data_IF_378811181476
#
_entry.id   IF_378811181476
#
_cell.length_a   1.000
_cell.length_b   1.000
_cell.length_c   1.000
_cell.angle_alpha   90.00
_cell.angle_beta   90.00
_cell.angle_gamma   90.00
#
_symmetry.space_group_name_H-M   'P 1'
#
loop_
_entity.id
_entity.type
_entity.pdbx_description
1 polymer ?
#
# COMPACT_ATOMS: atom_id res chain seq x y z
N UNK A 1 -1.57 -17.03 -13.43
CA UNK A 1 -1.13 -16.94 -12.23
C UNK A 1 -2.85 -16.44 -10.98
N UNK A 2 -3.37 -17.66 -10.20
CA UNK A 2 -4.43 -16.84 -9.44
C UNK A 2 -4.12 -16.08 -8.29
N UNK A 3 -4.98 -14.91 -8.23
CA UNK A 3 -4.55 -14.04 -7.53
C UNK A 3 -4.58 -14.66 -5.61
N UNK A 4 -4.21 -13.85 -4.73
CA UNK A 4 -4.14 -14.99 -3.75
C UNK A 4 -5.10 -14.60 -2.76
N UNK A 5 -5.63 -16.02 -2.02
CA UNK A 5 -7.13 -15.53 -1.14
C UNK A 5 -7.11 -14.52 -0.42
N UNK A 6 -5.56 -14.59 0.33
CA UNK A 6 -5.23 -14.03 1.72
C UNK A 6 -5.52 -12.66 1.33
N UNK A 7 -4.86 -12.13 -0.03
CA UNK A 7 -5.58 -10.67 0.06
C UNK A 7 -6.32 -10.11 -0.58
N UNK A 8 -7.37 -11.30 -0.57
CA UNK A 8 -9.10 -10.66 -0.93
C UNK A 8 -8.92 -11.10 0.90
N UNK A 9 -9.09 -11.53 1.56
CA UNK A 9 -9.49 -11.96 2.95
C UNK A 9 -8.74 -10.81 4.07
N UNK A 10 -7.34 -10.37 3.68
CA UNK A 10 -7.06 -9.35 4.84
C UNK A 10 -7.40 -7.94 4.43
N UNK A 11 -7.86 -7.76 3.18
CA UNK A 11 -8.46 -6.44 2.61
C UNK A 11 -10.00 -6.47 2.78
N UNK A 12 -10.64 -7.74 2.78
CA UNK A 12 -11.82 -7.63 2.78
C UNK A 12 -12.61 -7.52 4.52
N UNK A 13 -11.65 -8.24 5.26
CA UNK A 13 -11.80 -7.79 6.81
C UNK A 13 -11.64 -6.74 7.24
N UNK A 14 -10.22 -6.25 6.89
CA UNK A 14 -9.97 -4.46 6.83
C UNK A 14 -10.88 -3.95 6.55
N UNK A 15 -11.55 -3.84 5.05
CA UNK A 15 -11.95 -2.61 4.52
C UNK A 15 -13.24 -2.34 5.35
N UNK A 16 -14.42 -4.00 5.61
CA UNK A 16 -15.16 -4.12 6.71
C UNK A 16 -15.75 -3.68 7.93
N UNK A 17 -14.42 -4.32 8.85
CA UNK A 17 -14.39 -4.05 10.64
C UNK A 17 -14.42 -2.82 10.81
N UNK A 18 -13.67 -1.85 10.34
CA UNK A 18 -13.76 -0.48 10.68
C UNK A 18 -13.01 0.05 12.06
N UNK A 19 -12.26 -1.53 12.21
CA UNK A 19 -10.78 -1.11 13.34
C UNK A 19 -10.19 0.10 12.96
N UNK A 20 -10.36 1.62 13.43
CA UNK A 20 -9.86 2.89 13.17
C UNK A 20 -8.36 3.00 13.10
N UNK A 21 -7.52 2.78 13.96
CA UNK A 21 -6.53 3.54 14.41
C UNK A 21 -4.91 2.22 13.95
N UNK A 22 -5.48 1.15 13.91
CA UNK A 22 -4.92 -0.20 13.35
C UNK A 22 -4.77 0.36 11.44
N UNK A 23 -5.97 0.93 11.27
CA UNK A 23 -6.35 0.99 9.61
C UNK A 23 -5.44 2.22 8.74
N UNK A 24 -5.12 3.17 9.77
CA UNK A 24 -4.29 4.21 9.36
C UNK A 24 -2.89 4.17 8.72
N UNK A 25 -2.53 3.53 9.62
CA UNK A 25 -0.98 3.22 10.59
C UNK A 25 -0.70 1.90 9.01
N UNK A 26 -1.65 0.81 8.84
CA UNK A 26 -1.15 -0.49 8.21
C UNK A 26 -0.88 0.47 6.71
N UNK A 27 -2.55 1.03 6.38
CA UNK A 27 -2.36 1.48 4.88
C UNK A 27 -1.07 2.56 4.79
N UNK A 28 -0.79 2.82 5.41
CA UNK A 28 0.79 4.67 5.16
C UNK A 28 2.05 3.34 5.17
N UNK A 29 1.79 2.25 6.50
CA UNK A 29 3.07 1.39 6.47
C UNK A 29 3.06 0.32 5.24
N UNK A 30 2.31 0.14 4.43
CA UNK A 30 2.04 -1.04 2.98
C UNK A 30 2.68 0.55 2.12
N UNK A 31 1.55 1.26 1.92
CA UNK A 31 2.08 2.40 0.98
C UNK A 31 3.80 2.54 1.08
N UNK A 32 4.67 2.65 2.31
CA UNK A 32 5.72 2.92 2.20
C UNK A 32 6.58 1.69 1.60
N UNK A 33 6.34 0.54 2.33
CA UNK A 33 6.97 -0.78 1.71
C UNK A 33 6.54 -0.97 -0.01
N UNK A 34 5.65 -0.51 -0.62
CA UNK A 34 5.72 -0.25 -2.09
C UNK A 34 6.64 0.69 -2.41
N UNK A 35 6.68 1.69 -2.18
CA UNK A 35 7.99 2.79 -2.52
C UNK A 35 9.47 2.60 -1.98
N UNK A 36 9.01 1.67 -0.65
CA UNK A 36 10.57 1.69 -0.26
C UNK A 36 11.52 0.19 -1.48
N UNK A 37 10.53 -0.58 -1.82
CA UNK A 37 10.87 -1.49 -2.45
C UNK A 37 11.46 -1.48 -3.93
N UNK A 38 10.52 -0.12 -5.00
CA UNK A 38 10.61 0.34 -5.77
C UNK A 38 11.58 1.03 -6.03
N UNK A 39 12.26 2.13 -4.90
CA UNK A 39 13.19 2.80 -4.91
C UNK A 39 14.64 2.00 -4.69
N UNK A 40 14.58 0.95 -3.56
CA UNK A 40 16.08 0.12 -3.73
C UNK A 40 16.08 -0.60 -5.02
N UNK A 41 15.15 -0.89 -5.12
CA UNK A 41 15.38 -2.02 -6.65
C UNK A 41 15.88 -1.23 -7.95
N UNK A 42 15.55 0.73 -7.96
CA UNK A 42 16.42 1.19 -9.14
C UNK A 42 17.49 1.71 -8.41
N UNK A 43 17.64 1.80 -7.27
CA UNK A 43 18.62 2.56 -7.00
C UNK A 43 18.20 4.17 -6.82
N UNK A 44 16.88 4.62 -7.05
CA UNK A 44 16.71 5.84 -7.22
C UNK A 44 16.19 6.99 -5.85
N UNK A 45 16.30 8.10 -5.91
CA UNK A 45 15.82 8.66 -4.88
C UNK A 45 14.67 8.99 -4.38
N UNK A 46 13.91 9.47 -5.81
CA UNK A 46 12.24 9.63 -5.60
C UNK A 46 11.82 8.53 -6.46
N UNK A 47 10.50 8.44 -6.10
CA UNK A 47 9.54 6.89 -6.18
C UNK A 47 9.11 7.27 -7.22
N UNK A 48 8.84 8.91 -8.09
CA UNK A 48 8.70 8.94 -9.32
C UNK A 48 10.06 8.70 -10.52
N UNK A 49 10.67 9.03 -10.33
CA UNK A 49 12.41 8.36 -11.12
C UNK A 49 12.51 7.09 -10.70
N UNK A 50 12.17 6.46 -9.70
CA UNK A 50 12.06 5.00 -9.91
C UNK A 50 10.83 4.21 -10.49
N UNK A 51 9.90 4.51 -10.62
CA UNK A 51 8.77 4.70 -11.40
C UNK A 51 9.11 3.98 -12.94
N UNK A 52 9.87 5.70 -13.30
CA UNK A 52 9.50 6.25 -14.58
C UNK A 52 11.27 4.87 -15.00
N UNK A 53 12.26 4.54 -14.15
CA UNK A 53 12.97 3.79 -14.26
C UNK A 53 12.23 2.20 -15.03
N UNK A 54 11.67 1.67 -14.08
CA UNK A 54 11.31 0.54 -13.81
C UNK A 54 10.36 0.34 -15.42
N UNK A 55 9.55 1.44 -15.88
CA UNK A 55 8.82 1.98 -17.16
C UNK A 55 9.66 1.73 -18.12
N UNK A 56 11.04 2.06 -18.15
CA UNK A 56 11.84 2.41 -19.15
C UNK A 56 12.42 1.24 -19.57
N UNK A 57 12.83 0.38 -18.34
CA UNK A 57 13.31 -1.06 -18.52
C UNK A 57 12.46 -2.23 -18.42
N UNK A 58 11.26 -1.93 -18.96
CA UNK A 58 10.19 -2.81 -19.01
C UNK A 58 9.62 -3.39 -18.22
N UNK A 59 10.34 -3.49 -17.01
CA UNK A 59 10.07 -4.57 -15.77
C UNK A 59 8.32 -4.47 -15.36
N UNK A 60 8.23 -3.16 -15.40
CA UNK A 60 6.65 -2.69 -14.99
C UNK A 60 6.09 -2.60 -16.37
N UNK A 61 4.47 -2.70 -16.51
CA UNK A 61 3.98 -2.21 -17.65
C UNK A 61 2.89 -1.08 -17.34
N UNK A 62 2.96 -0.63 -18.26
CA UNK A 62 2.12 1.02 -18.10
C UNK A 62 1.26 1.60 -17.42
N UNK A 63 0.27 0.31 -17.39
CA UNK A 63 -1.13 0.39 -16.26
C UNK A 63 -0.18 -0.18 -14.74
N UNK A 64 0.68 -0.95 -14.53
CA UNK A 64 1.44 -0.85 -12.90
C UNK A 64 1.68 0.55 -13.02
N UNK A 65 2.55 1.31 -14.05
CA UNK A 65 3.13 2.60 -13.66
C UNK A 65 2.19 3.40 -13.33
N UNK A 66 0.86 3.49 -14.10
CA UNK A 66 -0.37 4.41 -13.37
C UNK A 66 -0.29 3.62 -11.87
N UNK A 67 -0.83 2.63 -11.37
CA UNK A 67 -0.95 2.28 -10.27
C UNK A 67 -0.74 3.11 -9.15
N UNK A 68 1.21 2.52 -9.29
CA UNK A 68 1.95 3.35 -8.76
C UNK A 68 2.24 5.04 -8.68
N UNK A 69 2.09 5.57 -9.49
CA UNK A 69 1.40 6.86 -9.13
C UNK A 69 0.24 7.13 -8.73
N UNK A 70 -0.45 6.61 -8.73
CA UNK A 70 -1.54 6.41 -8.16
C UNK A 70 -1.64 6.73 -6.58
N UNK A 71 -0.90 5.44 -5.80
CA UNK A 71 -0.13 5.05 -4.62
C UNK A 71 0.31 6.35 -3.99
N UNK A 72 1.39 6.66 -4.91
CA UNK A 72 1.85 8.12 -4.26
C UNK A 72 0.99 9.64 -4.16
N UNK A 73 0.30 9.79 -5.26
CA UNK A 73 -0.88 10.87 -5.03
C UNK A 73 -1.55 10.37 -3.80
N UNK A 74 -2.31 9.49 -3.46
CA UNK A 74 -3.28 9.03 -2.61
C UNK A 74 -2.60 9.23 -1.29
N UNK A 75 -1.28 8.75 -1.08
CA UNK A 75 -0.69 8.52 -0.07
C UNK A 75 -0.55 10.23 0.32
N UNK A 76 0.45 10.78 -0.54
CA UNK A 76 0.37 12.38 -0.31
C UNK A 76 -0.98 13.31 0.41
N UNK A 77 -1.52 13.00 -0.81
CA UNK A 77 -3.37 13.49 -0.48
C UNK A 77 -3.60 13.09 1.19
N UNK A 78 -3.37 11.79 1.79
CA UNK A 78 -3.96 11.12 3.00
C UNK A 78 -3.18 12.20 4.16
N UNK A 79 -1.94 11.74 3.73
CA UNK A 79 -0.59 12.97 4.87
C UNK A 79 -1.26 14.51 4.95
N UNK A 80 -1.27 14.70 3.86
CA UNK A 80 -1.72 16.39 3.54
C UNK A 80 -2.78 16.33 4.44
N UNK A 81 -4.12 15.53 4.00
CA UNK A 81 -5.46 16.05 4.90
C UNK A 81 -4.98 15.76 6.55
N UNK A 82 -4.15 14.77 7.15
CA UNK A 82 -3.98 14.39 8.19
C UNK A 82 -3.34 15.64 9.23
N UNK A 83 -2.20 15.93 8.36
CA UNK A 83 -1.10 17.18 8.61
C UNK A 83 -1.90 18.22 8.52
N UNK A 84 -3.11 19.05 7.53
CA UNK A 84 -3.38 20.60 7.96
C UNK A 84 -4.19 21.11 9.13
N UNK A 85 -3.41 21.35 9.98
CA UNK A 85 -3.98 22.25 10.97
C UNK A 85 -5.05 23.38 10.47
N UNK A 86 -5.31 24.03 8.97
CA UNK A 86 -6.20 24.80 9.22
C UNK A 86 -7.42 24.35 9.10
N UNK A 87 -7.55 22.93 8.49
CA UNK A 87 -9.10 22.46 8.50
C UNK A 87 -8.67 21.03 9.34
N UNK A 88 -9.45 21.07 10.35
CA UNK A 88 -9.65 20.19 11.09
C UNK A 88 -10.54 19.02 10.38
N UNK A 89 -9.76 18.11 10.09
CA UNK A 89 -10.24 17.36 8.69
C UNK A 89 -11.58 16.43 9.65
N UNK A 90 -12.38 15.90 8.81
CA UNK A 90 -13.69 15.60 9.39
C UNK A 90 -12.94 14.53 9.08
N UNK A 91 -13.46 13.07 10.02
CA UNK A 91 -12.90 11.73 10.44
C UNK A 91 -13.60 11.32 8.76
N UNK A 92 -14.46 11.63 8.20
CA UNK A 92 -15.22 10.93 6.91
C UNK A 92 -14.14 11.16 6.03
N UNK A 93 -13.98 12.46 5.55
CA UNK A 93 -12.82 12.64 4.46
C UNK A 93 -11.45 11.79 4.61
N UNK A 94 -11.02 11.64 5.93
CA UNK A 94 -9.81 10.97 6.61
C UNK A 94 -9.94 9.43 6.26
N UNK A 95 -11.12 8.81 6.61
CA UNK A 95 -12.01 7.46 5.85
C UNK A 95 -11.99 7.16 4.40
N UNK A 96 -12.56 8.00 3.98
CA UNK A 96 -12.97 7.51 2.27
C UNK A 96 -11.58 8.08 1.94
N UNK A 97 -10.12 8.62 2.17
CA UNK A 97 -8.70 8.49 1.49
C UNK A 97 -8.03 7.37 1.91
N UNK A 98 -8.80 7.33 3.17
CA UNK A 98 -7.95 6.04 3.64
C UNK A 98 -8.44 4.63 2.76
N UNK A 99 -9.48 4.48 2.43
CA UNK A 99 -10.18 3.37 2.19
C UNK A 99 -9.57 3.37 0.20
N UNK A 100 -9.46 4.83 -0.50
CA UNK A 100 -9.17 4.26 -1.50
C UNK A 100 -7.65 3.88 -1.26
N UNK A 101 -6.68 4.72 -0.58
CA UNK A 101 -5.71 4.23 -0.86
C UNK A 101 -5.33 3.05 -0.55
N UNK A 102 -6.32 2.10 0.40
CA UNK A 102 -6.42 0.85 0.65
C UNK A 102 -6.22 -0.31 -0.17
N UNK A 103 -7.48 0.46 -1.14
CA UNK A 103 -7.96 -0.29 -2.58
C UNK A 103 -6.86 -0.25 -3.32
N UNK A 104 -6.33 1.01 -4.05
CA UNK A 104 -5.14 1.36 -4.59
C UNK A 104 -3.75 0.12 -4.33
N UNK A 105 -3.56 0.19 -3.14
CA UNK A 105 -2.52 -1.10 -2.26
C UNK A 105 -2.95 -2.15 -2.78
N UNK A 106 -4.40 -2.74 -2.60
CA UNK A 106 -4.53 -3.74 -2.77
C UNK A 106 -4.71 -4.37 -4.44
N UNK A 107 -4.95 -3.22 -5.38
CA UNK A 107 -4.90 -3.81 -6.81
C UNK A 107 -3.66 -3.76 -7.16
N UNK A 108 -2.21 -3.09 -6.48
CA UNK A 108 -0.93 -2.63 -7.07
C UNK A 108 -0.68 -4.88 -6.51
N UNK A 109 -0.54 -4.83 -5.21
CA UNK A 109 -0.05 -6.68 -4.76
C UNK A 109 -0.75 -7.34 -5.67
N UNK A 110 -2.33 -7.46 -6.73
CA UNK A 110 -2.61 -8.07 -7.00
C UNK A 110 -2.46 -8.29 -8.69
N UNK A 111 -1.97 -6.61 -9.23
CA UNK A 111 -1.73 -7.11 -10.43
C UNK A 111 -0.07 -6.48 -10.71
N UNK A 112 0.34 -6.40 -10.02
CA UNK A 112 1.74 -6.15 -9.88
C UNK A 112 2.85 -7.72 -9.92
N UNK A 113 3.21 -7.82 -11.32
CA UNK A 113 4.43 -8.70 -11.46
C UNK A 113 5.96 -8.46 -10.66
N UNK A 114 5.95 -6.96 -10.37
CA UNK A 114 7.43 -6.80 -9.89
C UNK A 114 7.21 -6.60 -8.33
N UNK A 115 6.30 -6.32 -7.76
CA UNK A 115 6.23 -6.87 -6.66
C UNK A 115 6.04 -8.28 -6.17
N UNK A 116 5.07 -9.10 -6.97
CA UNK A 116 5.22 -10.51 -6.61
C UNK A 116 7.02 -10.87 -6.67
N UNK A 117 7.38 -11.07 -7.97
CA UNK A 117 8.74 -11.29 -8.04
C UNK A 117 9.88 -10.62 -6.54
N UNK A 118 9.67 -8.99 -6.37
CA UNK A 118 10.43 -8.32 -5.79
C UNK A 118 10.09 -8.77 -3.74
N UNK A 119 8.98 -8.81 -3.34
CA UNK A 119 8.25 -8.67 -2.07
C UNK A 119 8.06 -10.39 -1.91
N UNK A 120 7.14 -10.71 -2.69
CA UNK A 120 5.97 -12.10 -1.93
C UNK A 120 7.39 -13.21 -2.40
N UNK A 121 8.23 -13.47 -3.84
CA UNK A 121 8.62 -14.43 -3.84
C UNK A 121 10.69 -14.45 -3.26
N UNK A 122 10.79 -13.41 -3.71
CA UNK A 122 11.74 -12.74 -2.97
C UNK A 122 12.05 -12.97 -1.61
N UNK A 123 11.40 -13.13 -0.74
CA UNK A 123 11.52 -13.11 0.91
C UNK A 123 11.02 -14.35 1.54
N UNK A 124 10.60 -15.09 0.32
CA UNK A 124 9.46 -16.45 0.84
C UNK A 124 7.99 -16.34 1.62
N UNK A 125 7.64 -14.77 1.04
CA UNK A 125 6.68 -14.56 2.14
C UNK A 125 5.51 -15.78 1.61
N UNK A 126 5.34 -16.20 2.41
CA UNK A 126 3.85 -17.29 2.12
C UNK A 126 2.93 -16.49 2.06
N UNK A 127 1.91 -16.71 0.97
CA UNK A 127 0.91 -16.75 0.38
C UNK A 127 -0.42 -17.19 1.80
N UNK A 128 0.67 -18.22 2.31
CA UNK A 128 -0.03 -18.31 3.88
C UNK A 128 -0.49 -17.93 5.28
N UNK A 129 1.22 -17.50 5.05
CA UNK A 129 1.61 -16.91 6.47
C UNK A 129 0.70 -15.72 7.21
N UNK A 130 -0.26 -15.71 7.18
CA UNK A 130 -0.95 -14.94 8.34
C UNK A 130 0.01 -14.55 9.35
N UNK A 131 -0.05 -13.35 9.46
CA UNK A 131 0.46 -12.56 10.19
C UNK A 131 -0.20 -11.55 11.04
N UNK A 132 -0.71 -12.56 12.34
CA UNK A 132 -1.81 -11.97 13.54
C UNK A 132 -1.49 -10.65 13.66
N UNK A 133 -2.22 -9.80 13.49
CA UNK A 133 -1.86 -8.45 14.34
C UNK A 133 -2.42 -9.17 15.70
N UNK A 134 -1.95 -8.71 16.71
CA UNK A 134 -2.33 -8.55 17.93
C UNK A 134 -2.33 -7.38 18.34
N UNK A 135 -3.21 -6.13 18.17
CA UNK A 135 -3.58 -5.41 18.66
C UNK A 135 -2.66 -5.05 20.38
N UNK A 136 -1.55 -4.61 20.93
CA UNK A 136 -1.41 -4.20 21.76
C UNK A 136 -2.88 -3.93 22.96
N UNK A 137 -2.61 -5.11 24.05
CA UNK A 137 -3.66 -5.50 24.52
C UNK A 137 -3.34 -4.04 26.20
N UNK A 138 -3.94 -2.79 25.81
CA UNK A 138 -3.96 -1.77 27.02
C UNK A 138 -4.09 -2.54 28.04
N UNK A 139 -2.99 -2.71 28.84
CA UNK A 139 -2.55 -3.31 30.57
C UNK A 139 -2.75 -2.59 31.47
N UNK A 140 -3.82 -2.28 32.14
CA UNK A 140 -4.44 -1.99 33.48
C UNK A 140 -4.97 -1.05 33.15
#
# INVERSE_FOLDING_TARGET
MSNPRWIKNEFKEEILTGKRSSQLRNVLVHAFIVEGIVRKHTGRDTFSSAILTLLLKEEISKSEATLLNELSSNRNDLVHNITDEKKFPDQTSIGNKQKILMQNIRDIYMKSKFLDKNLIQKYGLSIRSYIPYKPFSEKG
#
